data_IF_719688365276
#
_entry.id   IF_719688365276
#
_cell.length_a   1.000
_cell.length_b   1.000
_cell.length_c   1.000
_cell.angle_alpha   90.00
_cell.angle_beta   90.00
_cell.angle_gamma   90.00
#
_symmetry.space_group_name_H-M   'P 1'
#
loop_
_entity.id
_entity.type
_entity.pdbx_description
1 polymer ?
#
# COMPACT_ATOMS: atom_id res chain seq x y z
N UNK A 1 -2.34 7.20 -15.71
CA UNK A 1 -1.57 8.21 -16.04
C UNK A 1 -2.11 9.05 -17.79
N UNK A 2 -2.71 8.15 -18.47
CA UNK A 2 -3.09 8.43 -20.10
C UNK A 2 -3.71 9.41 -19.50
N UNK A 3 -5.03 9.83 -18.48
CA UNK A 3 -5.88 11.22 -18.45
C UNK A 3 -5.77 12.13 -18.26
N UNK A 4 -4.42 12.30 -17.57
CA UNK A 4 -3.44 13.62 -17.12
C UNK A 4 -3.16 14.53 -17.95
N UNK A 5 -3.84 15.93 -17.79
CA UNK A 5 -3.98 16.88 -18.74
C UNK A 5 -2.22 17.38 -19.00
N UNK A 6 -1.92 17.71 -18.17
CA UNK A 6 -0.71 18.42 -17.72
C UNK A 6 0.54 17.65 -18.13
N UNK A 7 1.33 17.85 -19.32
CA UNK A 7 2.48 16.82 -19.12
C UNK A 7 3.52 16.72 -18.41
N UNK A 8 3.77 17.62 -17.50
CA UNK A 8 4.19 17.86 -16.11
C UNK A 8 3.84 16.32 -15.04
N UNK A 9 2.76 17.17 -14.88
CA UNK A 9 2.05 16.28 -13.75
C UNK A 9 1.90 14.31 -14.13
N UNK A 10 2.10 14.55 -15.90
CA UNK A 10 1.75 13.26 -16.46
C UNK A 10 3.08 12.25 -16.38
N UNK A 11 4.30 13.21 -16.99
CA UNK A 11 5.38 12.71 -16.65
C UNK A 11 6.35 12.13 -15.04
N UNK A 12 5.51 13.52 -13.70
CA UNK A 12 5.99 12.22 -13.02
C UNK A 12 4.31 10.64 -12.48
N UNK A 13 3.95 10.99 -13.07
CA UNK A 13 2.73 9.71 -12.66
C UNK A 13 3.61 8.52 -13.55
N UNK A 14 3.86 8.52 -14.91
CA UNK A 14 4.84 7.72 -15.42
C UNK A 14 5.86 7.33 -14.65
N UNK A 15 6.56 8.23 -13.76
CA UNK A 15 8.08 8.05 -13.10
C UNK A 15 7.28 7.36 -12.20
N UNK A 16 6.22 7.74 -11.59
CA UNK A 16 6.09 6.74 -10.40
C UNK A 16 5.52 5.15 -10.53
N UNK A 17 4.88 4.98 -12.08
CA UNK A 17 4.78 3.59 -12.30
C UNK A 17 6.10 2.77 -12.65
N UNK A 18 6.76 3.34 -13.19
CA UNK A 18 8.16 2.70 -13.79
C UNK A 18 8.97 2.31 -12.32
N UNK A 19 9.00 3.03 -11.25
CA UNK A 19 9.98 2.70 -10.17
C UNK A 19 9.11 1.45 -9.40
N UNK A 20 8.04 1.35 -9.50
CA UNK A 20 7.51 0.39 -8.85
C UNK A 20 7.44 -0.65 -9.58
N UNK A 21 7.22 -0.53 -11.31
CA UNK A 21 7.39 -1.91 -12.04
C UNK A 21 8.47 -2.40 -12.23
N UNK A 22 9.72 -0.95 -12.18
CA UNK A 22 11.47 -2.20 -12.11
C UNK A 22 11.47 -2.95 -11.08
N UNK A 23 11.06 -2.40 -9.83
CA UNK A 23 11.09 -3.16 -8.66
C UNK A 23 10.33 -4.47 -8.29
N UNK A 24 9.16 -4.36 -9.01
CA UNK A 24 8.13 -5.24 -8.86
C UNK A 24 9.11 -7.12 -10.44
N UNK A 25 9.43 -6.67 -11.51
CA UNK A 25 9.93 -6.98 -12.50
C UNK A 25 11.53 -7.85 -12.08
N UNK A 26 12.13 -6.67 -11.00
CA UNK A 26 13.52 -7.31 -10.65
C UNK A 26 13.43 -8.53 -9.53
N UNK A 27 12.33 -8.55 -8.39
CA UNK A 27 12.11 -9.13 -7.91
C UNK A 27 11.21 -11.09 -8.50
N UNK A 28 10.83 -10.63 -9.22
CA UNK A 28 10.16 -11.52 -10.52
C UNK A 28 11.09 -12.85 -10.56
N UNK A 29 12.16 -11.59 -11.30
CA UNK A 29 13.45 -12.45 -11.88
C UNK A 29 14.37 -13.27 -11.04
N UNK A 30 13.87 -12.78 -9.43
CA UNK A 30 14.96 -13.57 -8.73
C UNK A 30 13.86 -14.41 -7.49
N UNK A 31 12.49 -14.89 -8.13
CA UNK A 31 11.45 -15.46 -7.90
C UNK A 31 11.08 -15.32 -6.52
N UNK A 32 11.19 -13.97 -6.35
CA UNK A 32 10.39 -13.59 -4.78
C UNK A 32 9.08 -13.26 -4.98
N UNK A 33 7.88 -13.63 -4.63
CA UNK A 33 6.81 -13.13 -4.72
C UNK A 33 7.13 -11.94 -3.93
N UNK A 34 6.15 -10.91 -4.60
CA UNK A 34 5.43 -9.44 -4.03
C UNK A 34 3.86 -8.74 -4.26
N UNK A 35 3.37 -8.26 -3.84
CA UNK A 35 2.23 -7.30 -3.90
C UNK A 35 3.02 -5.73 -4.27
N UNK A 36 1.96 -5.00 -5.40
CA UNK A 36 2.07 -3.89 -5.49
C UNK A 36 0.97 -2.78 -5.28
N UNK A 37 0.77 -2.40 -3.60
CA UNK A 37 -0.05 -1.56 -3.74
C UNK A 37 0.03 -0.56 -3.25
N UNK A 38 -1.11 0.67 -4.13
CA UNK A 38 -0.90 1.75 -4.17
C UNK A 38 -1.86 2.59 -2.97
N UNK A 39 -1.46 3.39 -1.92
CA UNK A 39 -2.10 3.83 -1.12
C UNK A 39 -3.55 4.20 -1.29
N UNK A 40 -4.22 4.47 -2.29
CA UNK A 40 -5.06 4.93 -2.91
C UNK A 40 -6.03 3.66 -2.99
N UNK A 41 -5.66 2.38 -3.14
CA UNK A 41 -5.96 1.08 -3.65
C UNK A 41 -6.07 0.20 -2.00
N UNK A 42 -4.96 1.02 -1.07
CA UNK A 42 -4.61 -0.05 0.12
C UNK A 42 -5.96 -0.18 0.88
N UNK A 43 -6.99 0.66 1.68
CA UNK A 43 -8.08 0.03 2.53
C UNK A 43 -8.69 -1.02 1.55
N UNK A 44 -8.89 -1.14 0.61
CA UNK A 44 -10.17 -1.81 -0.58
C UNK A 44 -9.38 -3.10 -0.31
N UNK A 45 -7.97 -2.93 -0.57
CA UNK A 45 -7.23 -4.20 -0.62
C UNK A 45 -7.25 -5.08 1.05
N UNK A 46 -6.92 -4.14 1.73
CA UNK A 46 -6.83 -4.77 3.28
C UNK A 46 -7.75 -5.26 3.96
N UNK A 47 -9.01 -4.43 3.25
CA UNK A 47 -10.66 -4.93 3.96
C UNK A 47 -10.90 -6.28 3.08
N UNK A 48 -10.26 -6.09 1.68
CA UNK A 48 -10.80 -8.13 1.02
C UNK A 48 -10.23 -9.17 1.58
N UNK A 49 -8.60 -8.67 2.22
CA UNK A 49 -7.46 -9.36 2.09
C UNK A 49 -7.74 -10.43 3.57
N UNK A 50 -7.99 -9.12 4.29
CA UNK A 50 -8.76 -9.37 6.00
C UNK A 50 -9.95 -10.20 6.30
N UNK A 51 -10.86 -9.99 5.33
CA UNK A 51 -12.25 -10.40 5.58
C UNK A 51 -13.02 -9.51 6.76
N UNK A 52 -12.87 -7.66 6.89
CA UNK A 52 -13.15 -7.17 7.41
C UNK A 52 -13.83 -6.19 6.77
N UNK A 53 -14.45 -5.06 7.33
CA UNK A 53 -14.99 -3.71 7.02
C UNK A 53 -13.71 -2.63 7.13
N UNK A 54 -13.71 -1.77 6.31
CA UNK A 54 -12.59 -0.03 6.08
C UNK A 54 -12.28 0.13 7.24
N UNK A 55 -13.18 0.07 8.32
CA UNK A 55 -13.57 0.87 9.45
C UNK A 55 -12.70 -0.21 10.74
N UNK A 56 -13.34 -1.49 10.60
CA UNK A 56 -12.61 -2.42 11.40
C UNK A 56 -11.28 -2.61 11.40
N UNK A 57 -10.61 -2.72 10.31
CA UNK A 57 -9.12 -2.50 9.63
C UNK A 57 -8.48 -1.03 10.01
N UNK A 58 -8.89 0.30 10.19
CA UNK A 58 -8.85 1.28 10.40
C UNK A 58 -8.40 0.93 11.70
N UNK A 59 -10.04 0.56 12.32
CA UNK A 59 -9.89 0.81 14.48
C UNK A 59 -8.47 -0.06 14.72
N UNK A 60 -8.07 -1.77 14.29
CA UNK A 60 -7.17 -2.18 14.45
C UNK A 60 -6.03 -1.54 14.32
N UNK A 61 -5.62 -1.04 12.94
CA UNK A 61 -4.02 0.00 13.37
C UNK A 61 -4.10 1.18 14.22
N UNK A 62 -5.33 1.25 14.36
CA UNK A 62 -5.05 2.28 15.40
C UNK A 62 -4.72 2.13 16.80
N UNK A 63 -5.46 0.92 17.40
CA UNK A 63 -4.96 0.13 18.47
C UNK A 63 -3.39 -0.39 18.27
N UNK A 64 -3.07 -0.70 17.09
CA UNK A 64 -1.32 -1.27 17.39
C UNK A 64 -0.86 -0.50 17.54
N UNK A 65 -0.99 0.84 17.10
CA UNK A 65 0.04 1.91 17.43
C UNK A 65 0.02 2.55 18.79
N UNK A 66 -1.22 2.32 19.46
CA UNK A 66 -1.39 2.69 21.07
C UNK A 66 -0.72 1.87 21.73
N UNK A 67 -0.77 0.23 21.21
CA UNK A 67 0.16 -0.53 22.35
C UNK A 67 1.18 -0.51 22.11
N UNK A 68 1.99 0.24 21.06
CA UNK A 68 3.68 0.84 20.88
C UNK A 68 3.96 1.83 21.22
N UNK A 69 3.22 2.63 21.77
CA UNK A 69 3.70 4.15 22.43
C UNK A 69 3.41 5.20 21.68
N UNK A 70 2.73 5.37 21.09
CA UNK A 70 2.00 6.36 19.65
C UNK A 70 0.84 6.76 18.70
N UNK A 71 0.54 7.57 18.54
CA UNK A 71 -0.55 7.72 17.13
C UNK A 71 0.22 7.09 16.17
N UNK A 72 -0.14 6.24 15.18
CA UNK A 72 1.00 6.18 13.93
C UNK A 72 0.35 7.00 12.62
N UNK A 73 1.19 7.77 12.31
CA UNK A 73 1.07 8.72 11.10
C UNK A 73 0.87 7.69 9.63
N UNK A 74 -0.06 8.09 8.74
CA UNK A 74 -0.48 7.38 7.87
C UNK A 74 0.35 6.32 7.04
N UNK A 75 1.89 6.13 7.17
CA UNK A 75 2.96 5.83 6.38
C UNK A 75 2.97 3.98 7.42
N UNK A 76 2.84 4.63 8.24
CA UNK A 76 3.24 3.73 9.67
C UNK A 76 1.95 2.62 9.73
N UNK A 77 0.71 3.18 9.65
CA UNK A 77 -0.58 2.52 9.31
C UNK A 77 -0.67 1.72 7.58
N UNK A 78 -0.15 2.10 6.88
CA UNK A 78 0.07 1.73 5.51
C UNK A 78 0.72 0.49 5.67
N UNK A 79 2.05 0.32 5.97
CA UNK A 79 3.12 -0.50 6.07
C UNK A 79 2.01 -1.65 7.09
N UNK A 80 2.03 -1.21 8.07
CA UNK A 80 0.97 -2.06 9.21
C UNK A 80 -0.13 -3.27 8.64
N UNK A 81 -0.69 -2.11 7.65
CA UNK A 81 -1.74 -3.21 6.71
C UNK A 81 -1.31 -3.89 5.92
N UNK A 82 -0.38 -3.76 4.89
CA UNK A 82 0.52 -3.90 4.11
C UNK A 82 1.28 -5.80 5.06
N UNK A 83 1.79 -5.39 5.87
CA UNK A 83 2.87 -6.50 6.85
C UNK A 83 1.29 -7.50 7.35
N UNK A 84 0.16 -6.57 7.54
CA UNK A 84 -0.98 -7.94 8.25
C UNK A 84 -1.81 -8.47 7.25
N UNK A 85 -1.78 -7.89 6.41
CA UNK A 85 -2.72 -8.71 4.64
C UNK A 85 -1.08 -9.59 4.61
N UNK A 86 0.15 -9.90 4.60
CA UNK A 86 0.98 -10.58 4.63
C UNK A 86 1.16 -12.09 5.23
N UNK A 87 0.15 -11.89 6.32
CA UNK A 87 0.40 -12.64 7.53
C UNK A 87 -0.76 -13.68 7.61
N UNK A 88 -1.79 -12.93 7.13
CA UNK A 88 -2.67 -14.14 6.00
C UNK A 88 -2.76 -15.12 5.64
#
# INVERSE_FOLDING_TARGET
PAKVGNLHIRAHANEGRLFRTVLADALAARQIACDVIVDKTLGAASAKALKRTPAQVAKALGEFGRALGGPWRAEEKAAAAAAWMALQ
#
